data_IF_191423402907
#
_entry.id   IF_191423402907
#
_cell.length_a   1.000
_cell.length_b   1.000
_cell.length_c   1.000
_cell.angle_alpha   90.00
_cell.angle_beta   90.00
_cell.angle_gamma   90.00
#
_symmetry.space_group_name_H-M   'P 1'
#
loop_
_entity.id
_entity.type
_entity.pdbx_description
1 polymer ?
#
# COMPACT_ATOMS: atom_id res chain seq x y z
N UNK A 1 -30.30 20.28 3.72
CA UNK A 1 -31.38 21.68 3.56
C UNK A 1 -32.65 20.97 4.61
N UNK A 2 -33.15 22.22 5.50
CA UNK A 2 -34.15 21.64 6.34
C UNK A 2 -35.65 22.48 5.92
N UNK A 3 -36.11 22.13 5.50
CA UNK A 3 -37.22 22.53 4.95
C UNK A 3 -38.98 21.96 5.21
N UNK A 4 -39.71 22.41 5.66
CA UNK A 4 -41.10 22.21 5.84
C UNK A 4 -41.86 22.37 4.68
N UNK A 5 -42.90 21.52 3.98
CA UNK A 5 -43.52 22.37 2.78
C UNK A 5 -45.35 21.88 3.06
N UNK A 6 -44.89 23.52 3.65
CA UNK A 6 -46.53 23.71 4.36
C UNK A 6 -47.54 24.73 3.60
N UNK A 7 -47.32 24.65 2.51
CA UNK A 7 -48.53 26.11 1.73
C UNK A 7 -49.68 25.78 1.53
N UNK A 8 -50.21 24.47 1.56
CA UNK A 8 -51.39 24.12 1.52
C UNK A 8 -52.19 23.90 3.00
N UNK A 9 -51.42 24.55 4.31
CA UNK A 9 -51.77 24.65 5.48
C UNK A 9 -51.84 26.00 5.90
N UNK A 10 -51.43 26.80 4.63
CA UNK A 10 -51.00 28.21 5.50
C UNK A 10 -52.67 29.01 5.03
N UNK A 11 -53.12 29.81 5.72
CA UNK A 11 -54.35 31.10 5.32
C UNK A 11 -53.53 32.13 5.63
N UNK A 12 -54.27 32.86 4.92
CA UNK A 12 -54.09 34.38 4.82
C UNK A 12 -54.90 35.18 5.83
N UNK A 13 -54.97 35.81 6.84
CA UNK A 13 -55.83 36.76 7.60
C UNK A 13 -55.24 38.06 7.53
N UNK A 14 -56.12 38.96 6.88
CA UNK A 14 -55.38 40.17 6.04
C UNK A 14 -54.07 40.20 5.40
N UNK A 15 -53.15 40.67 5.90
CA UNK A 15 -51.51 41.10 5.64
C UNK A 15 -50.64 39.90 6.20
N UNK A 16 -51.19 39.27 6.96
CA UNK A 16 -50.47 37.95 7.59
C UNK A 16 -50.48 36.69 6.91
N UNK A 17 -49.90 35.95 7.13
CA UNK A 17 -49.83 34.60 6.46
C UNK A 17 -49.49 33.46 7.85
N UNK A 18 -50.42 32.71 8.17
CA UNK A 18 -50.50 32.05 9.60
C UNK A 18 -50.82 30.40 8.94
N UNK A 19 -49.64 29.56 9.80
CA UNK A 19 -50.20 28.31 9.73
C UNK A 19 -51.38 27.79 10.68
N UNK A 20 -52.63 27.55 9.81
CA UNK A 20 -53.41 27.13 10.89
C UNK A 20 -53.75 25.65 11.19
N UNK A 21 -52.70 25.11 12.26
CA UNK A 21 -52.57 23.65 12.87
C UNK A 21 -54.28 23.24 12.96
N UNK A 22 -54.58 24.03 13.73
CA UNK A 22 -56.52 23.36 14.37
C UNK A 22 -56.93 22.83 12.85
N UNK A 23 -57.34 24.00 11.75
CA UNK A 23 -57.41 23.25 10.26
C UNK A 23 -56.70 22.40 9.58
N UNK A 24 -55.61 21.83 9.96
CA UNK A 24 -54.41 20.84 9.43
C UNK A 24 -54.46 19.58 9.79
N UNK A 25 -55.46 19.39 11.00
CA UNK A 25 -55.58 17.98 11.03
C UNK A 25 -56.25 17.09 10.78
N UNK A 26 -54.93 15.95 10.40
CA UNK A 26 -55.58 14.82 9.36
C UNK A 26 -54.71 15.10 8.01
N UNK A 27 -54.14 16.09 8.19
CA UNK A 27 -53.54 16.68 6.57
C UNK A 27 -51.72 16.21 6.91
N UNK A 28 -51.33 15.56 5.42
CA UNK A 28 -49.99 15.12 5.21
C UNK A 28 -48.50 16.62 4.78
N UNK A 29 -47.68 16.58 5.73
CA UNK A 29 -47.10 18.14 5.35
C UNK A 29 -45.65 17.31 4.69
N UNK A 30 -45.46 17.24 3.64
CA UNK A 30 -44.35 16.91 3.37
C UNK A 30 -42.36 17.69 3.63
N UNK A 31 -41.23 17.16 4.10
CA UNK A 31 -40.30 17.44 4.43
C UNK A 31 -38.88 17.26 3.95
N UNK A 32 -38.24 18.19 4.56
CA UNK A 32 -36.56 17.68 4.22
C UNK A 32 -35.88 17.82 5.40
N UNK A 33 -35.38 16.89 5.87
CA UNK A 33 -34.04 17.24 7.29
C UNK A 33 -32.96 16.63 7.20
N UNK A 34 -32.08 17.51 6.70
CA UNK A 34 -30.53 16.89 6.03
C UNK A 34 -31.09 15.85 4.84
N UNK A 35 -30.66 14.74 5.20
CA UNK A 35 -30.45 13.26 4.48
C UNK A 35 -31.92 12.82 4.45
N UNK A 36 -33.01 13.07 5.74
CA UNK A 36 -34.54 12.43 6.28
C UNK A 36 -35.02 13.43 4.63
N UNK A 37 -36.56 12.35 4.22
CA UNK A 37 -37.31 13.30 3.64
C UNK A 37 -38.61 12.37 4.01
N UNK A 38 -39.49 12.80 3.93
CA UNK A 38 -40.91 12.16 3.74
C UNK A 38 -41.95 13.01 4.10
N UNK A 39 -43.33 12.15 4.33
CA UNK A 39 -44.54 13.12 4.64
C UNK A 39 -44.84 13.06 6.69
N UNK A 40 -45.00 14.09 7.25
CA UNK A 40 -45.44 13.95 8.65
C UNK A 40 -46.66 14.11 8.76
N UNK A 41 -48.08 13.43 9.39
CA UNK A 41 -49.31 13.35 9.49
C UNK A 41 -49.31 14.41 10.51
N UNK A 42 -50.49 15.40 10.45
CA UNK A 42 -51.01 16.07 11.84
C UNK A 42 -52.13 14.90 12.64
N UNK A 43 -51.79 14.81 13.70
CA UNK A 43 -52.99 14.28 14.38
C UNK A 43 -53.51 14.88 15.28
N UNK A 44 -53.36 16.04 16.18
CA UNK A 44 -54.07 16.75 17.01
C UNK A 44 -53.46 18.13 16.87
N UNK A 45 -53.65 19.19 17.91
CA UNK A 45 -53.14 20.86 18.05
C UNK A 45 -53.83 21.28 19.20
N UNK A 46 -53.02 21.16 20.13
CA UNK A 46 -53.22 22.01 21.89
C UNK A 46 -53.00 23.08 21.86
N UNK A 47 -53.47 24.31 21.51
CA UNK A 47 -53.42 25.62 21.64
C UNK A 47 -53.15 26.13 23.07
N UNK A 48 -53.04 25.80 23.72
CA UNK A 48 -52.77 25.90 25.37
C UNK A 48 -51.31 25.72 25.24
N UNK A 49 -50.96 24.80 25.27
CA UNK A 49 -49.36 24.34 25.12
C UNK A 49 -48.54 24.55 23.92
N UNK A 50 -49.02 25.02 22.57
CA UNK A 50 -48.70 25.07 21.61
C UNK A 50 -47.91 24.22 20.93
N UNK A 51 -48.28 23.09 20.98
CA UNK A 51 -47.75 21.64 20.79
C UNK A 51 -49.03 21.36 19.09
N UNK A 52 -48.17 20.45 18.64
CA UNK A 52 -49.02 19.71 17.51
C UNK A 52 -48.33 18.45 17.73
N UNK A 53 -49.21 17.58 17.69
CA UNK A 53 -49.12 16.08 17.57
C UNK A 53 -49.08 15.48 16.04
N UNK A 54 -47.87 14.87 15.75
CA UNK A 54 -47.96 14.36 14.39
C UNK A 54 -47.28 13.17 14.43
N UNK A 55 -47.70 12.43 13.43
CA UNK A 55 -47.43 10.56 12.81
C UNK A 55 -46.31 11.20 11.84
N UNK A 56 -45.37 10.03 12.16
CA UNK A 56 -43.96 9.99 11.12
C UNK A 56 -43.87 7.80 11.22
N UNK A 57 -43.87 7.58 10.31
CA UNK A 57 -43.45 6.01 10.39
C UNK A 57 -44.17 5.24 11.47
N UNK A 58 -45.60 5.60 11.71
CA UNK A 58 -46.28 4.91 12.51
C UNK A 58 -46.08 4.85 13.77
N UNK A 59 -45.33 6.08 14.34
CA UNK A 59 -45.28 6.57 15.77
C UNK A 59 -45.59 8.14 15.93
N UNK A 60 -46.25 8.25 17.09
CA UNK A 60 -46.65 9.30 17.10
C UNK A 60 -45.94 10.54 18.12
N UNK A 61 -45.53 11.70 18.15
CA UNK A 61 -44.61 12.35 18.39
C UNK A 61 -45.13 13.58 18.91
N UNK A 62 -44.95 14.52 19.65
CA UNK A 62 -45.38 15.76 20.26
C UNK A 62 -44.43 16.93 20.13
N UNK A 63 -45.06 17.98 19.61
CA UNK A 63 -43.55 18.80 18.92
C UNK A 63 -44.31 20.34 18.95
N UNK A 64 -43.52 21.37 19.41
CA UNK A 64 -43.90 22.71 19.77
C UNK A 64 -44.38 23.15 18.15
N UNK A 65 -45.46 23.89 17.56
CA UNK A 65 -45.51 24.52 16.81
C UNK A 65 -44.54 25.71 16.32
N UNK A 66 -43.25 25.83 16.83
CA UNK A 66 -42.56 26.77 16.43
C UNK A 66 -41.35 25.69 15.78
N UNK A 67 -40.90 24.56 16.50
CA UNK A 67 -40.47 23.60 16.33
C UNK A 67 -40.41 23.25 15.14
N UNK A 68 -41.99 22.83 14.35
CA UNK A 68 -42.13 22.18 13.43
C UNK A 68 -41.82 23.21 12.70
N UNK A 69 -43.19 24.69 12.59
CA UNK A 69 -42.61 25.35 11.62
C UNK A 69 -41.44 25.31 11.12
N UNK A 70 -40.24 25.33 11.86
CA UNK A 70 -38.67 25.67 11.61
C UNK A 70 -37.99 24.62 11.55
N UNK A 71 -38.64 23.70 11.24
CA UNK A 71 -37.87 22.03 10.72
C UNK A 71 -37.18 21.38 11.92
N UNK A 72 -37.27 21.73 12.75
CA UNK A 72 -36.59 21.45 14.00
C UNK A 72 -36.84 20.38 14.26
N UNK A 73 -36.66 19.41 13.29
CA UNK A 73 -37.25 17.64 13.41
C UNK A 73 -35.97 17.03 14.21
N UNK A 74 -35.14 16.99 15.09
CA UNK A 74 -33.99 16.34 15.40
C UNK A 74 -34.30 15.12 15.94
N UNK A 75 -35.14 15.54 17.01
CA UNK A 75 -35.53 14.54 18.19
C UNK A 75 -36.76 13.34 17.72
N UNK A 76 -37.17 13.98 16.62
CA UNK A 76 -38.16 13.03 15.81
C UNK A 76 -37.20 11.90 15.18
N UNK A 77 -36.31 11.84 14.24
CA UNK A 77 -34.93 10.96 13.72
C UNK A 77 -34.04 10.77 15.00
N UNK A 78 -33.93 10.72 16.39
CA UNK A 78 -33.10 10.72 17.01
C UNK A 78 -33.40 9.08 17.54
N UNK A 79 -35.00 8.71 16.96
CA UNK A 79 -35.61 7.44 17.38
C UNK A 79 -35.54 6.78 16.10
N UNK A 80 -35.29 6.70 14.87
CA UNK A 80 -35.06 5.88 13.79
C UNK A 80 -33.96 5.60 13.40
N UNK A 81 -33.77 4.62 13.36
CA UNK A 81 -32.43 4.31 12.09
C UNK A 81 -32.18 5.10 10.82
N UNK A 82 -30.96 4.97 10.20
CA UNK A 82 -30.89 5.92 9.23
C UNK A 82 -30.91 4.65 7.51
N UNK A 83 -30.52 3.81 8.35
CA UNK A 83 -30.28 2.64 7.30
C UNK A 83 -31.14 1.01 7.79
N UNK A 84 -32.09 0.27 6.89
CA UNK A 84 -32.63 -0.76 7.11
C UNK A 84 -32.15 -2.11 7.05
N UNK A 85 -32.01 -3.36 7.80
CA UNK A 85 -31.55 -4.58 7.96
C UNK A 85 -31.83 -4.97 6.31
N UNK A 86 -31.00 -5.16 5.67
CA UNK A 86 -30.78 -5.96 3.90
C UNK A 86 -29.64 -4.44 3.25
N UNK A 87 -30.17 -3.66 3.69
CA UNK A 87 -30.00 -2.12 2.60
C UNK A 87 -28.24 -2.74 2.44
N UNK A 88 -27.49 -2.08 1.03
CA UNK A 88 -26.21 -1.86 1.29
C UNK A 88 -25.59 -0.38 0.83
N UNK A 89 -24.90 -0.94 1.31
CA UNK A 89 -23.93 1.10 1.89
C UNK A 89 -22.94 0.86 1.37
N UNK A 90 -22.41 1.86 0.61
CA UNK A 90 -20.68 1.88 -0.06
C UNK A 90 -20.50 3.26 0.95
N UNK A 91 -19.35 2.77 0.87
CA UNK A 91 -18.08 3.74 1.62
C UNK A 91 -17.31 4.66 0.63
N UNK A 92 -17.76 4.22 -0.69
CA UNK A 92 -16.65 5.17 -1.93
C UNK A 92 -16.12 3.97 -1.86
N UNK A 93 -15.52 2.65 -1.37
CA UNK A 93 -14.33 1.62 -1.99
C UNK A 93 -15.13 0.44 -1.79
N UNK A 94 -15.93 0.48 -0.76
CA UNK A 94 -16.81 -1.21 -0.43
C UNK A 94 -17.90 -0.84 0.14
N UNK A 95 -18.23 -2.03 -0.56
CA UNK A 95 -20.36 -2.28 -0.07
C UNK A 95 -20.36 -2.97 1.21
N UNK A 96 -21.12 -2.49 1.95
CA UNK A 96 -21.67 -3.28 3.58
C UNK A 96 -22.98 -2.95 3.32
N UNK A 97 -23.40 -4.85 3.63
CA UNK A 97 -24.92 -5.14 4.11
C UNK A 97 -25.17 -5.24 5.34
N UNK A 98 -26.30 -4.50 5.85
CA UNK A 98 -26.68 -4.08 7.13
C UNK A 98 -27.51 -5.83 7.38
N UNK A 99 -26.86 -6.34 8.52
CA UNK A 99 -27.28 -7.91 8.91
C UNK A 99 -28.53 -7.28 10.53
N UNK A 100 -28.19 -6.04 11.15
CA UNK A 100 -28.33 -5.71 12.59
C UNK A 100 -28.39 -4.46 12.64
N UNK A 101 -29.55 -4.51 13.04
CA UNK A 101 -29.71 -2.78 14.25
C UNK A 101 -30.06 -2.29 15.03
N UNK A 102 -29.84 -2.23 16.13
CA UNK A 102 -29.96 -1.88 17.76
C UNK A 102 -29.27 -0.68 18.25
N UNK A 103 -29.85 -0.15 19.97
CA UNK A 103 -29.47 0.74 20.20
C UNK A 103 -28.70 -0.06 21.49
N UNK A 104 -27.21 0.47 21.52
CA UNK A 104 -26.72 0.18 22.96
C UNK A 104 -26.38 1.25 23.44
N UNK A 105 -25.90 1.06 24.75
CA UNK A 105 -25.78 1.97 25.82
C UNK A 105 -24.13 2.02 25.59
N UNK A 106 -23.69 3.06 26.14
CA UNK A 106 -22.23 3.40 26.00
C UNK A 106 -22.09 4.48 27.20
N UNK A 107 -21.04 4.15 28.27
CA UNK A 107 -20.49 4.95 28.88
C UNK A 107 -19.57 5.81 28.30
N UNK A 108 -19.53 6.75 27.99
CA UNK A 108 -18.48 7.97 28.13
C UNK A 108 -18.24 9.37 29.11
N UNK A 109 -17.09 9.27 29.94
CA UNK A 109 -16.94 10.26 30.84
C UNK A 109 -17.72 9.69 32.15
N UNK A 110 -18.32 8.98 32.38
CA UNK A 110 -19.23 8.71 33.12
C UNK A 110 -20.75 8.76 32.86
N UNK A 111 -21.09 9.26 31.33
CA UNK A 111 -22.27 9.50 31.33
C UNK A 111 -22.42 8.30 30.45
N UNK A 112 -23.60 8.08 30.35
CA UNK A 112 -24.52 7.17 29.75
C UNK A 112 -25.04 7.60 28.48
N UNK A 113 -24.78 7.23 27.29
CA UNK A 113 -25.19 7.44 25.76
C UNK A 113 -25.42 6.64 25.55
N UNK A 114 -27.09 6.76 24.55
CA UNK A 114 -27.68 5.51 23.57
C UNK A 114 -26.85 5.39 22.37
N UNK A 115 -26.54 4.51 21.41
CA UNK A 115 -25.84 5.42 20.56
C UNK A 115 -26.30 4.14 19.44
N UNK A 116 -26.73 4.20 18.12
CA UNK A 116 -27.47 3.12 17.23
C UNK A 116 -26.18 2.89 17.00
N UNK A 117 -26.17 1.30 16.75
CA UNK A 117 -25.23 0.35 16.40
C UNK A 117 -25.74 -0.48 14.81
N UNK A 118 -25.11 -0.52 14.16
CA UNK A 118 -25.22 -1.06 12.86
C UNK A 118 -24.15 -2.28 12.95
N UNK A 119 -24.50 -4.17 12.71
CA UNK A 119 -24.11 -4.95 12.08
C UNK A 119 -23.67 -4.78 11.08
N UNK A 120 -22.81 -5.10 9.99
CA UNK A 120 -22.81 -5.18 9.01
C UNK A 120 -21.83 -6.33 8.22
N UNK A 121 -22.03 -6.96 7.20
CA UNK A 121 -21.18 -7.62 6.33
C UNK A 121 -20.31 -6.83 5.26
N UNK A 122 -18.77 -7.03 4.98
CA UNK A 122 -18.14 -6.20 3.66
C UNK A 122 -18.88 -7.39 2.82
N UNK A 123 -18.97 -6.65 1.65
CA UNK A 123 -19.67 -7.85 0.48
C UNK A 123 -17.81 -8.21 -0.06
N UNK A 124 -17.33 -7.47 0.35
CA UNK A 124 -15.66 -7.78 -0.90
C UNK A 124 -14.65 -8.65 -0.02
N UNK A 125 -14.92 -8.74 1.24
CA UNK A 125 -13.76 -9.53 2.45
C UNK A 125 -14.74 -10.63 3.36
N UNK A 126 -16.05 -10.35 3.07
CA UNK A 126 -16.79 -11.15 4.04
C UNK A 126 -16.96 -10.72 5.69
N UNK A 127 -16.00 -9.70 5.89
CA UNK A 127 -15.80 -9.13 7.48
C UNK A 127 -17.16 -9.24 8.19
N UNK A 128 -17.66 -9.51 8.98
CA UNK A 128 -19.01 -9.14 9.76
C UNK A 128 -18.38 -8.36 10.69
N UNK A 129 -18.40 -7.07 10.56
CA UNK A 129 -18.06 -5.36 11.58
C UNK A 129 -19.72 -5.30 12.12
N UNK A 130 -18.96 -4.02 13.17
CA UNK A 130 -19.83 -2.78 13.30
C UNK A 130 -19.89 -1.64 13.89
N UNK A 131 -20.31 -0.88 13.26
CA UNK A 131 -20.15 0.79 12.84
C UNK A 131 -21.31 1.16 13.64
N UNK A 132 -21.13 2.14 14.40
CA UNK A 132 -22.03 3.26 14.94
C UNK A 132 -22.96 4.11 13.55
N UNK A 133 -24.13 4.64 13.96
CA UNK A 133 -24.86 5.29 12.75
C UNK A 133 -23.89 6.76 12.09
N UNK A 134 -22.96 7.39 12.86
CA UNK A 134 -22.44 8.57 12.65
C UNK A 134 -21.10 7.82 11.47
N UNK A 135 -20.24 6.51 11.83
CA UNK A 135 -19.58 6.09 11.09
C UNK A 135 -19.71 5.42 10.21
N UNK A 136 -20.90 4.59 9.81
CA UNK A 136 -21.36 3.85 8.65
C UNK A 136 -21.68 4.77 7.42
N UNK A 137 -21.05 3.99 6.33
CA UNK A 137 -20.65 4.75 5.09
C UNK A 137 -19.73 5.93 4.82
N UNK A 138 -18.81 6.00 5.64
CA UNK A 138 -17.82 6.88 5.95
C UNK A 138 -16.30 6.03 6.67
N UNK A 139 -16.44 5.18 7.21
CA UNK A 139 -15.35 4.24 7.61
C UNK A 139 -14.95 2.90 6.55
N UNK A 140 -14.04 3.08 6.20
CA UNK A 140 -13.57 1.38 5.66
C UNK A 140 -13.74 0.37 6.03
N UNK A 141 -14.10 -1.02 5.33
CA UNK A 141 -14.21 -1.92 6.16
C UNK A 141 -12.81 -2.15 7.09
N UNK A 142 -12.61 -2.50 8.40
CA UNK A 142 -11.42 -2.42 8.77
C UNK A 142 -10.29 -4.05 8.05
N UNK A 143 -10.93 -5.12 7.84
CA UNK A 143 -10.34 -6.10 7.67
C UNK A 143 -9.95 -5.63 6.02
N UNK A 144 -10.40 -4.75 4.85
CA UNK A 144 -9.54 -4.83 3.89
C UNK A 144 -9.13 -3.78 4.02
N UNK A 145 -8.88 -2.70 5.07
CA UNK A 145 -7.80 -1.77 5.23
C UNK A 145 -6.69 -2.27 6.10
N UNK A 146 -6.71 -3.78 6.62
CA UNK A 146 -5.67 -4.11 6.91
C UNK A 146 -5.74 -3.72 8.69
N UNK A 147 -6.67 -3.10 9.01
CA UNK A 147 -6.45 -2.48 10.51
C UNK A 147 -7.11 -3.47 11.44
N UNK A 148 -7.44 -4.60 11.16
CA UNK A 148 -8.07 -5.98 12.00
C UNK A 148 -7.57 -6.78 10.89
N UNK A 149 -7.17 -8.12 11.91
CA UNK A 149 -6.43 -9.06 11.16
C UNK A 149 -7.22 -10.18 10.98
N UNK A 150 -7.56 -10.60 9.59
CA UNK A 150 -8.83 -12.29 10.09
C UNK A 150 -8.25 -12.92 9.25
N UNK A 151 -8.32 -14.41 10.46
CA UNK A 151 -7.69 -15.77 9.98
C UNK A 151 -7.93 -16.25 7.99
N UNK A 152 -7.32 -16.68 7.34
CA UNK A 152 -8.14 -17.33 6.46
C UNK A 152 -8.42 -15.58 5.26
N UNK A 153 -8.24 -15.05 5.99
CA UNK A 153 -8.74 -13.74 4.35
C UNK A 153 -7.73 -12.29 4.30
N UNK A 154 -6.73 -11.93 5.41
CA UNK A 154 -6.15 -10.97 5.59
C UNK A 154 -4.86 -11.24 5.63
N UNK A 155 -4.54 -12.04 6.76
CA UNK A 155 -3.55 -12.05 7.18
C UNK A 155 -2.72 -12.77 6.12
N UNK A 156 -1.03 -12.44 7.50
CA UNK A 156 0.16 -13.06 5.64
C UNK A 156 -0.06 -14.02 5.52
N UNK A 157 0.08 -15.62 6.02
CA UNK A 157 -0.31 -16.73 5.52
C UNK A 157 -1.06 -16.73 4.06
N UNK A 158 -1.89 -16.31 4.17
CA UNK A 158 -3.33 -16.28 3.08
C UNK A 158 -2.76 -14.78 2.22
N UNK A 159 -2.32 -14.33 2.24
CA UNK A 159 -2.05 -12.95 1.51
C UNK A 159 -0.96 -12.51 0.97
N UNK A 160 0.18 -13.01 1.88
CA UNK A 160 1.80 -12.90 1.55
C UNK A 160 2.72 -14.41 2.01
N UNK A 161 2.08 -15.64 1.68
CA UNK A 161 2.89 -16.61 2.53
C UNK A 161 4.51 -16.43 2.66
N UNK A 162 5.39 -15.67 1.21
CA UNK A 162 6.56 -15.74 1.53
C UNK A 162 7.11 -14.97 2.59
N UNK A 163 5.89 -14.25 3.50
CA UNK A 163 6.97 -13.86 4.51
C UNK A 163 7.19 -14.46 5.68
N UNK A 164 5.92 -15.49 6.05
CA UNK A 164 5.95 -16.78 7.05
C UNK A 164 7.36 -17.00 7.35
N UNK A 165 8.18 -17.17 6.49
CA UNK A 165 10.18 -17.53 6.63
C UNK A 165 10.38 -16.39 7.93
N UNK A 166 10.19 -15.25 7.43
CA UNK A 166 10.32 -14.19 9.01
C UNK A 166 10.30 -14.22 10.62
N UNK A 167 9.02 -14.95 10.30
CA UNK A 167 8.31 -15.15 11.59
C UNK A 167 9.34 -16.38 12.42
N UNK A 168 9.65 -15.65 13.69
CA UNK A 168 10.59 -17.03 15.01
C UNK A 168 9.25 -18.00 15.05
N UNK A 169 8.37 -18.00 15.21
CA UNK A 169 6.77 -18.78 15.37
C UNK A 169 6.93 -19.35 13.90
N UNK A 170 6.67 -19.15 13.02
CA UNK A 170 6.30 -19.46 11.58
C UNK A 170 4.95 -19.15 11.10
N UNK A 171 4.23 -20.22 10.94
CA UNK A 171 2.93 -19.94 10.35
C UNK A 171 2.14 -19.18 11.24
N UNK A 172 2.10 -20.05 12.34
CA UNK A 172 1.41 -19.67 14.16
C UNK A 172 1.79 -18.33 14.35
N UNK A 173 2.32 -17.71 14.28
CA UNK A 173 2.83 -15.99 14.55
C UNK A 173 2.30 -14.90 13.71
N UNK A 174 2.93 -15.95 12.49
CA UNK A 174 2.13 -14.79 11.24
C UNK A 174 0.92 -14.58 10.85
N UNK A 175 0.28 -15.69 11.04
CA UNK A 175 -1.37 -15.45 11.20
C UNK A 175 -1.55 -14.16 12.21
N UNK A 176 -1.17 -13.62 13.04
CA UNK A 176 -1.37 -12.53 13.84
C UNK A 176 -1.74 -11.71 13.02
N UNK A 177 -1.10 -11.49 11.83
CA UNK A 177 -0.30 -9.76 11.56
C UNK A 177 -1.06 -10.20 10.14
N UNK A 178 -1.53 -8.54 9.69
CA UNK A 178 -1.47 -8.30 8.13
C UNK A 178 0.13 -8.15 7.87
N UNK A 179 0.24 -8.06 6.21
CA UNK A 179 1.34 -7.91 5.53
C UNK A 179 1.62 -6.15 5.60
N UNK A 180 0.39 -5.22 6.23
CA UNK A 180 0.54 -3.75 6.48
C UNK A 180 0.37 -3.04 7.51
N UNK A 181 1.05 -4.09 8.89
CA UNK A 181 0.74 -3.82 10.08
C UNK A 181 2.29 -3.26 10.18
N UNK A 182 1.92 -2.43 11.32
CA UNK A 182 2.92 -1.20 11.74
C UNK A 182 3.62 -1.89 13.01
N UNK A 183 3.10 -3.32 13.51
CA UNK A 183 4.03 -3.85 14.55
C UNK A 183 5.19 -3.80 14.17
N UNK A 184 6.03 -4.45 15.62
CA UNK A 184 7.89 -4.64 15.23
C UNK A 184 7.94 -6.08 15.90
N UNK A 185 8.55 -6.50 15.06
CA UNK A 185 8.81 -7.95 14.95
C UNK A 185 10.48 -8.20 15.59
N UNK A 186 10.90 -9.26 16.06
CA UNK A 186 12.53 -9.67 15.96
C UNK A 186 13.05 -10.48 14.42
N UNK A 187 12.82 -10.41 13.34
CA UNK A 187 12.85 -11.37 12.41
C UNK A 187 13.78 -12.19 12.10
N UNK A 188 13.59 -13.59 11.93
CA UNK A 188 14.45 -14.47 11.67
C UNK A 188 14.98 -14.38 10.14
N UNK A 189 16.01 -14.71 9.61
CA UNK A 189 16.66 -14.58 8.42
C UNK A 189 16.15 -15.79 7.76
N UNK A 190 15.28 -15.64 6.39
CA UNK A 190 14.73 -16.79 5.89
C UNK A 190 15.85 -18.24 5.35
N UNK A 191 17.17 -17.04 4.69
CA UNK A 191 18.42 -17.79 4.06
C UNK A 191 19.40 -17.98 5.32
N UNK A 192 20.10 -17.40 6.34
CA UNK A 192 21.11 -17.24 7.24
C UNK A 192 20.28 -18.14 8.55
N UNK A 193 19.21 -18.08 8.96
CA UNK A 193 18.37 -18.10 9.90
C UNK A 193 19.26 -17.87 11.27
N UNK A 194 19.66 -16.86 11.11
CA UNK A 194 20.07 -15.94 12.06
C UNK A 194 18.78 -15.09 12.76
N UNK A 195 18.46 -14.54 14.03
CA UNK A 195 17.62 -13.57 14.18
C UNK A 195 18.48 -12.30 14.18
N UNK A 196 17.55 -11.30 13.53
CA UNK A 196 17.70 -9.78 14.05
C UNK A 196 17.84 -9.63 14.76
N UNK A 197 19.10 -8.78 15.16
CA UNK A 197 18.79 -7.84 16.72
C UNK A 197 18.44 -6.94 16.63
N UNK A 198 17.84 -6.15 15.74
CA UNK A 198 16.79 -5.08 15.76
C UNK A 198 15.79 -5.23 15.37
N UNK A 199 14.49 -4.95 16.56
CA UNK A 199 13.36 -4.67 15.30
C UNK A 199 12.97 -4.44 14.61
N UNK A 200 12.49 -5.27 13.32
CA UNK A 200 11.90 -4.41 12.11
C UNK A 200 10.45 -4.53 11.99
N UNK A 201 9.53 -2.89 10.87
CA UNK A 201 8.42 -3.29 10.99
C UNK A 201 7.69 -3.78 10.14
N UNK A 202 6.84 -5.13 9.87
CA UNK A 202 6.06 -5.96 9.69
C UNK A 202 5.89 -5.23 7.84
N UNK A 203 5.28 -4.40 7.65
CA UNK A 203 5.05 -3.31 6.60
C UNK A 203 6.30 -3.16 5.78
N UNK A 204 7.20 -2.73 6.60
CA UNK A 204 8.98 -3.59 6.05
C UNK A 204 9.69 -4.24 5.15
N UNK A 205 9.20 -5.22 5.52
CA UNK A 205 9.62 -6.17 5.36
C UNK A 205 8.90 -6.87 3.79
N UNK A 206 7.65 -6.20 4.01
CA UNK A 206 6.17 -6.65 2.38
C UNK A 206 6.68 -5.05 1.64
N UNK A 207 7.21 -4.38 2.35
CA UNK A 207 7.24 -3.38 1.29
C UNK A 207 9.31 -3.77 0.74
N UNK A 208 10.18 -3.96 1.25
CA UNK A 208 11.23 -3.81 0.76
C UNK A 208 11.59 -5.74 0.31
N UNK A 209 11.07 -6.48 0.68
CA UNK A 209 11.65 -7.96 0.84
C UNK A 209 12.22 -8.67 0.87
N UNK A 210 12.62 -7.47 1.89
CA UNK A 210 13.99 -7.71 3.17
C UNK A 210 14.09 -7.34 4.61
N UNK A 211 14.55 -8.20 5.34
CA UNK A 211 15.12 -7.16 6.80
C UNK A 211 16.44 -6.72 6.89
N UNK A 212 17.47 -6.40 5.49
CA UNK A 212 18.60 -6.39 5.26
C UNK A 212 19.62 -6.87 5.98
N UNK A 213 19.65 -8.30 5.72
CA UNK A 213 20.18 -9.15 6.35
C UNK A 213 22.12 -8.98 5.59
N UNK A 214 23.30 -9.39 6.63
CA UNK A 214 24.08 -9.01 6.42
C UNK A 214 25.00 -10.20 5.61
N UNK A 215 23.67 -11.37 5.40
CA UNK A 215 24.17 -12.69 4.39
C UNK A 215 23.77 -12.21 2.73
N UNK A 216 22.68 -10.98 2.69
CA UNK A 216 22.47 -10.97 1.26
C UNK A 216 23.61 -10.26 0.34
N UNK A 217 22.95 -10.05 -0.82
CA UNK A 217 23.57 -9.47 -1.92
C UNK A 217 24.01 -7.84 -1.71
N UNK A 218 23.29 -7.51 -1.03
CA UNK A 218 22.76 -5.99 -0.41
C UNK A 218 22.53 -5.11 -1.58
N UNK A 219 21.71 -6.19 -2.82
CA UNK A 219 21.21 -4.90 -3.58
C UNK A 219 19.60 -5.04 -3.79
N UNK A 220 19.13 -3.76 -4.07
CA UNK A 220 17.67 -3.55 -3.71
C UNK A 220 16.79 -4.19 -4.99
N UNK A 221 15.57 -4.77 -4.58
CA UNK A 221 14.61 -4.77 -5.47
C UNK A 221 14.49 -4.56 -6.82
N UNK A 222 14.36 -3.42 -6.76
CA UNK A 222 14.69 -2.79 -8.18
C UNK A 222 16.17 -2.86 -9.12
N UNK A 223 16.66 -2.84 -8.57
CA UNK A 223 18.06 -2.74 -9.16
C UNK A 223 18.16 -4.35 -9.78
N UNK A 224 17.76 -5.53 -9.12
CA UNK A 224 17.80 -6.49 -9.18
C UNK A 224 16.70 -6.96 -10.73
N UNK A 225 15.86 -6.19 -10.38
CA UNK A 225 14.70 -6.05 -11.21
C UNK A 225 15.17 -6.23 -12.76
N UNK A 226 15.65 -4.54 -12.92
CA UNK A 226 16.34 -4.07 -13.90
C UNK A 226 17.37 -5.28 -14.87
N UNK A 227 18.14 -6.05 -13.86
CA UNK A 227 18.96 -6.77 -14.28
C UNK A 227 18.72 -7.90 -14.86
N UNK A 228 17.41 -8.63 -14.78
CA UNK A 228 16.46 -9.20 -14.40
C UNK A 228 16.17 -9.19 -16.32
N UNK A 229 15.24 -8.22 -16.22
CA UNK A 229 14.80 -7.54 -17.55
C UNK A 229 15.74 -7.33 -18.61
N UNK A 230 16.83 -6.71 -17.87
CA UNK A 230 17.77 -6.68 -19.55
C UNK A 230 18.45 -7.87 -19.98
N UNK A 231 18.48 -8.86 -19.52
CA UNK A 231 19.25 -9.98 -19.56
C UNK A 231 18.02 -10.61 -20.40
N UNK A 232 16.94 -10.53 -19.94
CA UNK A 232 16.06 -11.02 -21.26
C UNK A 232 15.81 -10.46 -22.53
N UNK A 233 15.97 -8.95 -22.34
CA UNK A 233 16.25 -8.44 -23.86
C UNK A 233 17.52 -9.28 -24.72
N UNK A 234 18.49 -9.21 -23.59
CA UNK A 234 19.54 -9.77 -24.60
C UNK A 234 20.44 -8.90 -24.95
N UNK A 235 20.17 -7.84 -24.48
CA UNK A 235 20.98 -6.40 -24.62
C UNK A 235 22.32 -6.47 -23.82
N UNK A 236 23.81 -6.13 -24.57
CA UNK A 236 24.59 -5.45 -23.81
C UNK A 236 24.43 -4.51 -23.30
N UNK A 237 24.52 -4.97 -21.39
CA UNK A 237 24.57 -3.76 -20.43
C UNK A 237 25.38 -4.32 -19.24
N UNK A 238 25.63 -3.18 -18.49
CA UNK A 238 25.97 -3.44 -17.07
C UNK A 238 25.56 -2.79 -15.85
N UNK A 239 25.31 -3.03 -15.02
CA UNK A 239 24.81 -2.45 -13.78
C UNK A 239 25.79 -1.91 -12.74
N UNK A 240 24.96 -0.53 -11.57
CA UNK A 240 26.13 -0.01 -10.68
C UNK A 240 27.35 1.02 -11.92
N UNK A 241 27.18 1.93 -12.18
CA UNK A 241 28.30 2.10 -13.74
C UNK A 241 28.21 3.61 -13.12
N UNK A 242 29.58 3.48 -12.92
CA UNK A 242 30.17 5.06 -12.74
C UNK A 242 31.21 5.18 -14.16
N UNK A 243 30.88 6.63 -14.90
CA UNK A 243 31.73 6.94 -16.05
C UNK A 243 32.67 7.72 -15.72
N UNK A 244 33.72 8.10 -16.39
CA UNK A 244 34.66 8.91 -16.13
C UNK A 244 34.14 10.22 -16.11
N UNK A 245 33.57 10.21 -16.76
CA UNK A 245 32.87 11.96 -17.15
C UNK A 245 31.33 12.10 -15.67
N UNK A 246 31.32 11.17 -14.94
CA UNK A 246 29.88 11.16 -13.96
C UNK A 246 30.56 11.38 -12.84
N UNK A 247 31.79 12.41 -12.27
CA UNK A 247 31.65 13.07 -11.52
C UNK A 247 31.68 12.10 -9.96
N UNK A 248 31.34 10.71 -10.18
CA UNK A 248 31.29 10.00 -9.01
C UNK A 248 29.94 9.44 -9.07
N UNK A 249 29.24 9.96 -9.72
CA UNK A 249 27.36 9.65 -9.67
C UNK A 249 27.66 8.23 -10.49
N UNK A 250 26.79 7.11 -9.36
CA UNK A 250 26.66 5.77 -9.97
C UNK A 250 25.27 5.73 -10.61
N UNK A 251 25.56 5.65 -11.47
CA UNK A 251 23.78 5.08 -12.17
C UNK A 251 23.81 3.12 -12.15
N UNK A 252 22.32 2.85 -11.95
CA UNK A 252 22.05 1.74 -11.68
C UNK A 252 22.01 0.35 -12.67
N UNK A 253 21.55 0.73 -14.08
CA UNK A 253 22.27 0.34 -15.34
C UNK A 253 22.36 0.85 -16.70
N UNK A 254 22.99 0.25 -17.28
CA UNK A 254 23.47 1.01 -18.50
C UNK A 254 23.47 0.22 -19.46
N UNK A 255 22.88 0.43 -20.69
CA UNK A 255 22.67 -0.59 -22.31
C UNK A 255 23.56 0.23 -23.09
N UNK A 256 24.53 0.08 -23.19
CA UNK A 256 25.43 -0.33 -24.41
C UNK A 256 25.34 -0.34 -25.77
N UNK A 257 24.40 0.72 -26.15
CA UNK A 257 24.09 0.77 -28.14
C UNK A 257 25.54 0.69 -28.81
N UNK A 258 26.75 0.32 -28.57
CA UNK A 258 28.01 0.86 -29.43
C UNK A 258 29.07 0.34 -28.37
N UNK A 259 29.57 -0.79 -28.60
CA UNK A 259 31.14 -1.22 -28.45
C UNK A 259 31.21 -1.27 -26.73
N UNK A 260 30.48 -0.70 -25.74
CA UNK A 260 31.11 -0.79 -24.76
C UNK A 260 31.31 1.07 -24.37
N UNK A 261 31.13 2.00 -25.76
CA UNK A 261 31.67 3.00 -24.87
C UNK A 261 31.13 3.64 -24.21
N UNK A 262 31.44 5.01 -23.60
CA UNK A 262 30.80 5.62 -22.37
C UNK A 262 30.12 6.83 -22.70
N UNK A 263 29.81 7.08 -24.37
CA UNK A 263 28.95 7.48 -24.95
C UNK A 263 27.74 6.89 -25.84
N UNK A 264 27.07 7.61 -26.23
CA UNK A 264 25.24 7.24 -26.90
C UNK A 264 25.28 5.91 -26.36
N UNK A 265 24.74 5.89 -25.17
CA UNK A 265 24.53 4.65 -24.07
C UNK A 265 22.91 5.19 -23.54
N UNK A 266 21.88 4.07 -23.36
CA UNK A 266 20.84 4.39 -22.35
C UNK A 266 21.18 4.40 -20.64
N UNK A 267 21.26 4.96 -20.24
CA UNK A 267 21.52 4.91 -18.87
C UNK A 267 20.00 4.68 -18.15
N UNK A 268 20.11 4.20 -17.00
CA UNK A 268 18.74 3.70 -16.31
C UNK A 268 19.13 3.75 -15.06
N UNK A 269 18.24 4.84 -14.67
CA UNK A 269 17.52 5.30 -12.81
C UNK A 269 16.21 4.04 -12.52
N UNK A 270 16.66 3.64 -11.12
CA UNK A 270 15.46 2.85 -10.36
C UNK A 270 15.24 3.43 -9.17
N UNK A 271 14.22 4.71 -9.61
CA UNK A 271 13.48 5.70 -8.48
C UNK A 271 12.92 4.86 -7.17
N UNK A 272 13.80 4.35 -6.03
CA UNK A 272 13.05 3.97 -5.15
C UNK A 272 12.40 5.00 -4.33
N UNK A 273 11.69 4.62 -3.11
CA UNK A 273 10.77 5.50 -2.31
C UNK A 273 11.40 6.29 -1.34
N UNK A 274 12.38 5.95 -1.31
CA UNK A 274 13.73 6.99 -0.30
C UNK A 274 13.85 8.38 -0.49
N UNK A 275 13.52 9.49 -0.37
CA UNK A 275 13.76 10.42 -0.08
C UNK A 275 13.48 11.50 -1.94
N UNK A 276 13.55 11.30 -2.85
CA UNK A 276 12.59 12.05 -3.96
C UNK A 276 11.72 12.63 -3.81
N UNK A 277 12.53 13.84 -2.69
CA UNK A 277 11.27 15.05 -3.22
C UNK A 277 9.78 15.07 -2.20
N UNK A 278 9.86 13.59 -1.36
CA UNK A 278 8.74 13.28 -0.80
C UNK A 278 8.47 14.06 0.16
N UNK A 279 9.35 14.56 0.96
CA UNK A 279 9.77 15.68 2.17
C UNK A 279 9.23 17.13 2.16
N UNK A 280 9.62 17.28 1.10
CA UNK A 280 9.22 18.84 0.40
C UNK A 280 8.35 19.68 0.88
N UNK A 281 6.90 19.20 0.42
CA UNK A 281 5.52 19.56 0.75
C UNK A 281 4.78 18.60 2.12
N UNK A 282 5.74 17.94 2.70
CA UNK A 282 5.34 17.62 4.14
C UNK A 282 5.16 18.66 5.16
N UNK A 283 3.72 18.65 5.21
CA UNK A 283 3.51 20.18 6.69
C UNK A 283 4.41 19.54 8.22
N UNK A 284 4.60 17.88 8.52
CA UNK A 284 4.95 17.57 9.40
C UNK A 284 6.50 17.06 9.10
N UNK A 285 7.15 17.38 8.04
CA UNK A 285 8.69 16.70 7.82
C UNK A 285 9.61 17.73 8.77
N UNK A 286 10.87 17.63 9.24
CA UNK A 286 11.50 18.24 10.32
C UNK A 286 12.47 18.54 9.22
N UNK A 287 12.64 20.01 9.25
CA UNK A 287 13.66 20.78 8.47
C UNK A 287 15.26 19.82 8.02
N UNK A 288 15.92 19.23 8.62
CA UNK A 288 16.95 18.41 8.22
C UNK A 288 16.13 17.26 6.84
N UNK A 289 14.94 16.35 6.98
CA UNK A 289 14.01 15.45 6.45
C UNK A 289 14.16 16.79 4.88
N UNK A 290 13.80 17.19 4.78
CA UNK A 290 13.38 18.70 3.80
C UNK A 290 14.77 19.06 2.85
N UNK A 291 15.65 19.55 3.67
CA UNK A 291 17.25 19.67 3.29
C UNK A 291 17.84 18.18 2.61
N UNK A 292 17.61 17.38 3.14
CA UNK A 292 18.25 15.92 2.31
C UNK A 292 17.30 15.44 0.96
N UNK A 293 16.14 15.66 1.09
CA UNK A 293 15.09 15.28 0.00
C UNK A 293 15.42 16.89 -0.87
N UNK A 294 15.94 17.89 -0.88
CA UNK A 294 16.43 18.59 -1.41
C UNK A 294 17.97 18.28 -2.21
N UNK A 295 18.76 18.00 -1.60
CA UNK A 295 19.67 17.23 -1.79
C UNK A 295 19.72 16.29 -2.78
N UNK A 296 18.76 15.51 -2.56
CA UNK A 296 18.63 14.43 -3.77
C UNK A 296 17.97 14.84 -4.72
N UNK A 297 17.00 16.13 -4.71
CA UNK A 297 16.53 16.35 -6.14
C UNK A 297 17.61 17.01 -6.69
N UNK A 298 18.38 17.94 -6.46
CA UNK A 298 19.74 18.37 -6.89
C UNK A 298 20.90 17.43 -7.69
N UNK A 299 20.81 16.40 -7.02
CA UNK A 299 21.57 15.22 -7.34
C UNK A 299 21.33 14.45 -8.27
N UNK A 300 20.33 14.37 -8.42
CA UNK A 300 19.02 13.32 -9.36
C UNK A 300 19.05 14.36 -10.64
N UNK A 301 18.77 15.73 -10.75
CA UNK A 301 19.19 16.66 -11.92
C UNK A 301 20.40 16.41 -12.48
N UNK A 302 21.61 16.57 -11.58
CA UNK A 302 23.08 16.96 -11.81
C UNK A 302 23.40 15.70 -12.43
N UNK A 303 23.02 14.27 -12.00
CA UNK A 303 22.69 13.20 -13.35
C UNK A 303 22.11 13.51 -14.48
N UNK A 304 21.29 13.59 -14.57
CA UNK A 304 20.44 13.81 -16.09
C UNK A 304 21.12 14.79 -16.71
N UNK A 305 21.59 15.82 -15.94
CA UNK A 305 22.25 16.76 -17.05
C UNK A 305 23.31 16.26 -17.37
N UNK A 306 24.58 15.95 -16.55
CA UNK A 306 25.43 15.00 -16.91
C UNK A 306 25.18 14.13 -17.85
N UNK A 307 24.34 13.06 -17.68
CA UNK A 307 24.36 12.12 -19.01
C UNK A 307 24.09 12.91 -19.93
N UNK A 308 23.24 13.66 -20.53
CA UNK A 308 22.94 14.21 -21.53
C UNK A 308 23.79 15.22 -21.84
N UNK A 309 24.80 15.70 -21.32
CA UNK A 309 26.02 16.53 -21.63
C UNK A 309 26.81 15.52 -22.41
N UNK A 310 26.92 14.30 -21.82
CA UNK A 310 27.86 13.52 -22.50
C UNK A 310 27.39 12.34 -23.39
N UNK A 311 26.21 12.80 -24.28
CA UNK A 311 25.38 12.42 -25.17
C UNK A 311 24.88 10.83 -25.21
N UNK A 312 24.63 10.94 -23.55
CA UNK A 312 23.47 9.36 -22.97
C UNK A 312 22.06 9.86 -22.65
N UNK A 313 21.21 8.79 -23.06
CA UNK A 313 19.76 9.09 -22.34
C UNK A 313 19.44 8.45 -20.96
N UNK A 314 19.34 9.18 -20.20
CA UNK A 314 18.55 9.10 -19.01
C UNK A 314 16.85 8.45 -19.05
N UNK A 315 16.48 7.53 -18.58
CA UNK A 315 15.19 7.12 -18.37
C UNK A 315 15.09 6.86 -16.95
N UNK A 316 14.43 7.18 -16.44
CA UNK A 316 14.14 7.29 -14.52
C UNK A 316 12.78 6.42 -14.84
N UNK A 317 12.62 5.43 -13.89
CA UNK A 317 11.45 4.42 -13.62
C UNK A 317 11.64 4.25 -12.43
N UNK A 318 10.02 4.85 -11.90
CA UNK A 318 9.27 4.80 -10.64
C UNK A 318 9.46 3.48 -10.22
N UNK A 319 9.89 3.28 -8.88
CA UNK A 319 10.56 2.08 -8.20
C UNK A 319 9.60 2.17 -7.04
N UNK A 320 9.09 3.12 -5.98
CA UNK A 320 9.33 3.46 -4.99
C UNK A 320 7.67 2.21 -4.64
N UNK A 321 7.36 1.27 -4.88
CA UNK A 321 6.71 0.22 -4.58
C UNK A 321 7.64 -0.67 -5.03
N UNK A 322 8.21 -1.78 -4.12
CA UNK A 322 8.69 -3.36 -4.88
C UNK A 322 7.70 -4.31 -4.84
N UNK A 323 6.94 -3.51 -6.37
CA UNK A 323 5.91 -4.67 -6.64
C UNK A 323 5.83 -5.00 -8.14
N UNK A 324 6.02 -6.33 -8.52
CA UNK A 324 5.95 -6.49 -9.98
C UNK A 324 5.24 -5.89 -10.53
N UNK A 325 3.62 -5.36 -10.39
CA UNK A 325 2.72 -4.91 -11.16
C UNK A 325 3.18 -3.49 -11.39
N UNK A 326 3.40 -2.99 -10.39
CA UNK A 326 3.86 -1.59 -10.34
C UNK A 326 4.78 -1.16 -11.12
N UNK A 327 6.36 -1.65 -10.90
CA UNK A 327 7.35 -1.79 -11.82
C UNK A 327 6.84 -2.51 -13.36
N UNK A 328 6.55 -2.96 -13.17
CA UNK A 328 6.29 -3.62 -14.88
C UNK A 328 5.37 -2.38 -15.19
N UNK A 329 4.59 -1.56 -15.40
CA UNK A 329 3.53 -0.80 -15.42
C UNK A 329 4.22 0.51 -16.12
N UNK A 330 4.90 1.02 -15.11
CA UNK A 330 6.00 1.98 -14.84
C UNK A 330 7.21 1.53 -16.05
N UNK A 331 7.70 0.33 -16.53
CA UNK A 331 8.61 -0.02 -17.34
C UNK A 331 7.76 0.34 -19.01
N UNK A 332 6.91 -0.17 -18.71
CA UNK A 332 5.92 -0.07 -19.93
C UNK A 332 5.11 1.43 -20.37
N UNK A 333 5.16 2.15 -19.70
CA UNK A 333 5.06 3.50 -19.76
C UNK A 333 6.20 4.47 -20.09
N UNK A 334 7.85 3.51 -19.28
CA UNK A 334 8.94 4.51 -19.96
C UNK A 334 9.40 4.20 -21.78
N UNK A 335 10.62 5.07 -21.83
CA UNK A 335 10.91 4.96 -23.23
C UNK A 335 12.13 4.00 -23.32
N UNK A 336 11.91 2.90 -22.46
CA UNK A 336 12.34 1.32 -22.80
C UNK A 336 11.55 0.87 -23.65
N UNK A 337 9.96 0.43 -23.15
CA UNK A 337 8.88 0.23 -24.22
C UNK A 337 8.94 0.11 -25.56
N UNK A 338 9.27 1.97 -25.55
CA UNK A 338 9.42 2.39 -27.46
C UNK A 338 10.20 2.11 -27.60
N UNK A 339 11.38 1.70 -27.13
CA UNK A 339 12.61 1.55 -27.82
C UNK A 339 13.67 -0.32 -27.91
N UNK A 340 12.54 -0.96 -26.89
CA UNK A 340 12.86 -1.91 -26.90
C UNK A 340 11.15 -3.27 -26.89
N UNK A 341 11.23 -4.53 -27.64
CA UNK A 341 10.31 -5.02 -27.72
C UNK A 341 10.08 -6.05 -26.11
N UNK A 342 9.09 -5.17 -25.59
CA UNK A 342 8.85 -5.93 -23.93
C UNK A 342 7.76 -6.84 -23.86
N UNK A 343 6.84 -7.33 -24.80
CA UNK A 343 6.37 -8.77 -25.50
C UNK A 343 6.90 -9.89 -24.84
N UNK A 344 7.81 -10.19 -24.81
CA UNK A 344 8.74 -11.50 -24.39
C UNK A 344 9.01 -11.76 -23.26
N UNK A 345 8.88 -10.57 -22.52
CA UNK A 345 9.31 -10.61 -21.14
C UNK A 345 8.57 -11.48 -19.91
N UNK A 346 8.79 -12.52 -19.40
CA UNK A 346 8.71 -12.61 -18.66
C UNK A 346 9.10 -12.61 -17.05
N UNK A 347 7.88 -11.63 -16.87
CA UNK A 347 7.76 -10.54 -15.81
C UNK A 347 7.77 -11.27 -14.37
N UNK A 348 7.15 -12.53 -14.08
CA UNK A 348 7.16 -13.47 -12.76
C UNK A 348 8.52 -13.92 -12.83
N UNK A 349 9.72 -14.21 -13.66
CA UNK A 349 11.23 -13.95 -13.77
C UNK A 349 11.72 -12.78 -12.64
N UNK A 350 11.50 -11.32 -13.51
CA UNK A 350 12.01 -10.47 -13.28
C UNK A 350 11.95 -10.81 -11.41
N UNK A 351 9.97 -10.64 -11.31
CA UNK A 351 9.84 -10.35 -9.86
C UNK A 351 10.79 -11.73 -8.67
N UNK A 352 10.53 -12.60 -9.31
CA UNK A 352 11.81 -14.66 -8.58
C UNK A 352 12.97 -13.98 -8.52
N UNK A 353 13.86 -13.16 -9.40
CA UNK A 353 14.62 -13.22 -9.03
C UNK A 353 15.19 -11.60 -8.42
N UNK A 354 14.32 -10.35 -8.03
CA UNK A 354 14.60 -9.46 -7.24
C UNK A 354 14.34 -9.74 -5.72
N UNK A 355 13.35 -11.03 -5.42
CA UNK A 355 13.17 -11.26 -4.63
C UNK A 355 14.36 -12.23 -4.14
N UNK A 356 15.32 -12.50 -4.89
CA UNK A 356 16.19 -13.56 -4.18
C UNK A 356 17.58 -13.07 -3.43
N UNK A 357 18.10 -14.23 -3.21
CA UNK A 357 19.24 -13.50 -2.27
C UNK A 357 20.32 -14.62 -3.32
N UNK A 358 20.82 -13.92 -4.18
CA UNK A 358 22.26 -14.42 -5.20
C UNK A 358 23.18 -14.55 -4.89
N UNK A 359 23.94 -14.27 -2.88
CA UNK A 359 24.62 -15.25 -2.31
C UNK A 359 24.35 -16.44 -2.10
N UNK A 360 23.03 -16.82 -2.20
CA UNK A 360 22.54 -17.96 -1.77
C UNK A 360 22.65 -19.19 -3.08
N UNK A 361 21.83 -18.33 -4.33
CA UNK A 361 21.25 -18.91 -5.27
C UNK A 361 22.72 -19.34 -5.79
N UNK A 362 23.86 -18.22 -5.83
CA UNK A 362 24.98 -19.19 -6.19
C UNK A 362 25.77 -19.86 -5.30
N UNK A 363 25.93 -20.07 -4.15
CA UNK A 363 26.08 -20.95 -2.79
C UNK A 363 25.00 -22.78 -3.25
N UNK A 364 24.16 -22.59 -3.49
CA UNK A 364 23.00 -23.58 -4.44
C UNK A 364 23.35 -24.60 -5.38
N UNK A 365 23.96 -22.99 -6.58
CA UNK A 365 24.39 -23.62 -7.59
C UNK A 365 25.86 -24.51 -7.86
N UNK A 366 26.22 -24.12 -6.85
CA UNK A 366 27.90 -24.82 -6.44
C UNK A 366 27.41 -26.16 -6.03
N UNK A 367 26.84 -26.79 -4.80
CA UNK A 367 26.63 -27.58 -4.72
C UNK A 367 25.76 -28.36 -5.38
N UNK A 368 24.60 -28.03 -6.59
CA UNK A 368 24.26 -28.80 -7.52
C UNK A 368 25.45 -29.05 -8.67
N UNK A 369 26.38 -28.06 -8.68
CA UNK A 369 27.51 -28.52 -10.12
C UNK A 369 28.68 -28.84 -9.51
N UNK A 370 29.27 -30.18 -9.55
CA UNK A 370 30.43 -30.52 -8.90
C UNK A 370 31.97 -30.17 -9.84
N UNK A 371 31.39 -29.00 -10.47
CA UNK A 371 32.70 -28.66 -11.13
C UNK A 371 32.84 -27.17 -12.07
N UNK A 372 32.45 -26.23 -11.35
CA UNK A 372 32.47 -24.84 -11.87
C UNK A 372 33.55 -24.22 -11.40
N UNK A 373 33.78 -22.99 -12.79
CA UNK A 373 34.59 -22.21 -12.90
C UNK A 373 34.18 -20.94 -12.54
N UNK A 374 35.12 -19.42 -12.35
CA UNK A 374 34.57 -18.47 -12.24
C UNK A 374 34.13 -18.01 -13.82
N UNK A 375 34.72 -18.10 -14.32
CA UNK A 375 33.80 -17.88 -15.83
C UNK A 375 32.24 -17.84 -15.97
N UNK A 376 31.65 -19.64 -15.34
CA UNK A 376 30.60 -20.22 -15.33
C UNK A 376 29.76 -19.05 -14.48
N UNK A 377 30.34 -18.99 -13.17
CA UNK A 377 29.57 -18.29 -12.48
C UNK A 377 29.11 -16.44 -12.50
N UNK A 378 30.59 -16.25 -13.24
CA UNK A 378 29.61 -14.73 -14.20
C UNK A 378 28.50 -14.67 -15.09
N UNK A 379 28.85 -15.92 -15.62
CA UNK A 379 28.04 -16.18 -16.75
C UNK A 379 26.51 -16.43 -16.24
N UNK A 380 26.44 -16.87 -15.05
CA UNK A 380 25.18 -17.28 -14.52
C UNK A 380 24.22 -16.66 -13.77
N UNK A 381 25.42 -15.51 -12.90
CA UNK A 381 24.76 -14.37 -12.13
C UNK A 381 25.12 -13.03 -12.25
N UNK A 382 25.82 -12.87 -13.59
CA UNK A 382 26.20 -11.47 -14.03
C UNK A 382 26.84 -10.69 -13.28
N UNK A 383 27.87 -11.38 -12.94
CA UNK A 383 29.24 -10.79 -11.75
C UNK A 383 30.33 -10.35 -12.49
N UNK A 384 30.48 -8.50 -12.71
CA UNK A 384 31.49 -7.92 -13.15
C UNK A 384 32.82 -8.49 -13.27
N UNK A 385 32.98 -8.81 -11.59
CA UNK A 385 34.62 -9.00 -11.35
C UNK A 385 34.69 -10.34 -10.56
N UNK A 386 35.40 -11.30 -10.80
CA UNK A 386 36.01 -11.52 -9.83
C UNK A 386 36.17 -11.87 -8.51
N UNK A 387 36.25 -10.83 -7.78
CA UNK A 387 36.64 -9.94 -6.19
C UNK A 387 35.05 -10.20 -6.50
N UNK A 388 33.76 -9.78 -6.75
CA UNK A 388 32.67 -10.16 -6.33
C UNK A 388 31.91 -11.62 -6.25
N UNK A 389 32.44 -12.24 -7.11
CA UNK A 389 32.26 -13.86 -6.79
C UNK A 389 33.25 -14.03 -5.52
N UNK A 390 34.37 -13.54 -5.28
CA UNK A 390 35.28 -14.26 -4.40
C UNK A 390 34.22 -13.53 -3.00
N UNK A 391 34.06 -12.70 -2.65
CA UNK A 391 33.26 -11.76 -1.94
C UNK A 391 32.32 -12.64 -1.41
N UNK A 392 31.52 -12.94 -2.32
CA UNK A 392 30.16 -13.52 -2.05
C UNK A 392 30.35 -15.35 -1.37
N UNK A 393 31.49 -15.29 -2.68
CA UNK A 393 32.08 -16.98 -1.77
C UNK A 393 32.08 -16.88 -0.50
N UNK A 394 33.13 -16.02 0.14
CA UNK A 394 33.58 -15.66 1.69
C UNK A 394 32.14 -15.59 2.52
N UNK A 395 31.40 -14.40 2.30
CA UNK A 395 30.16 -14.63 2.47
C UNK A 395 29.10 -15.84 2.71
N UNK A 396 28.92 -16.45 1.84
CA UNK A 396 28.21 -17.74 1.64
C UNK A 396 28.50 -18.85 2.76
N UNK A 397 29.83 -18.82 3.03
CA UNK A 397 31.05 -19.92 4.12
C UNK A 397 30.49 -19.63 5.18
N UNK A 398 31.08 -17.95 5.46
CA UNK A 398 30.43 -17.24 6.73
C UNK A 398 29.30 -17.47 7.59
N UNK A 399 28.25 -16.99 6.62
CA UNK A 399 27.14 -17.46 6.95
C UNK A 399 26.17 -18.81 6.89
N UNK A 400 27.06 -19.90 6.62
CA UNK A 400 26.64 -21.21 6.60
C UNK A 400 25.98 -21.86 4.94
N UNK A 401 25.63 -21.29 4.11
CA UNK A 401 25.58 -21.60 2.89
C UNK A 401 26.54 -22.23 2.01
N UNK A 402 27.73 -22.28 2.56
CA UNK A 402 28.57 -22.92 1.44
C UNK A 402 29.47 -23.65 2.22
N UNK A 403 30.00 -24.86 2.32
CA UNK A 403 31.24 -25.53 2.85
C UNK A 403 32.61 -25.14 2.45
N UNK A 404 33.57 -24.66 3.67
CA UNK A 404 34.63 -24.60 3.51
C UNK A 404 35.56 -25.20 2.13
N UNK A 405 34.89 -26.48 1.99
CA UNK A 405 35.45 -27.59 1.60
C UNK A 405 34.69 -27.28 0.05
N UNK A 406 34.05 -26.68 -0.43
CA UNK A 406 33.57 -26.47 -1.99
C UNK A 406 33.78 -25.43 -1.73
N UNK A 407 34.35 -24.37 -1.56
CA UNK A 407 34.71 -23.25 -1.49
C UNK A 407 36.27 -23.15 -1.87
N UNK A 408 36.69 -23.98 -1.04
CA UNK A 408 38.49 -24.23 -1.45
C UNK A 408 38.48 -25.05 -3.29
N UNK A 409 37.80 -26.00 -3.43
CA UNK A 409 37.27 -26.59 -4.46
C UNK A 409 37.26 -25.27 -5.85
N UNK A 410 36.28 -24.98 -5.74
CA UNK A 410 36.27 -23.49 -6.38
C UNK A 410 37.34 -22.56 -6.77
N UNK A 411 37.99 -22.33 -5.91
CA UNK A 411 39.43 -21.52 -5.35
C UNK A 411 40.20 -21.87 -6.81
N UNK A 412 40.86 -23.31 -5.82
CA UNK A 412 41.91 -24.09 -6.57
C UNK A 412 41.64 -24.37 -8.44
N UNK A 413 40.59 -24.20 -8.37
CA UNK A 413 40.31 -24.02 -10.14
C UNK A 413 40.54 -22.65 -10.58
N UNK A 414 39.88 -21.74 -10.07
CA UNK A 414 40.22 -20.39 -10.29
C UNK A 414 41.77 -20.23 -10.73
N UNK A 415 42.41 -20.66 -10.07
CA UNK A 415 43.77 -20.33 -9.47
C UNK A 415 44.68 -20.99 -11.06
N UNK A 416 43.92 -22.42 -11.37
CA UNK A 416 44.76 -22.97 -12.78
C UNK A 416 43.94 -22.35 -13.74
N UNK A 417 42.72 -21.83 -13.84
CA UNK A 417 42.61 -21.27 -15.01
C UNK A 417 43.42 -19.91 -15.52
N UNK A 418 43.50 -18.99 -14.70
CA UNK A 418 44.33 -17.86 -14.64
C UNK A 418 46.06 -18.32 -14.64
N UNK A 419 46.26 -19.55 -14.45
CA UNK A 419 47.89 -19.93 -14.52
C UNK A 419 47.94 -20.02 -16.15
N UNK A 420 46.76 -20.83 -16.36
CA UNK A 420 46.36 -21.16 -18.36
C UNK A 420 46.75 -20.04 -19.51
N UNK A 421 46.31 -18.97 -19.19
CA UNK A 421 46.30 -18.04 -19.43
C UNK A 421 47.48 -17.41 -20.09
N UNK A 422 48.71 -17.42 -19.42
CA UNK A 422 50.17 -16.93 -19.38
C UNK A 422 51.35 -17.69 -20.34
N UNK A 423 50.39 -18.44 -21.02
CA UNK A 423 51.32 -19.85 -21.92
C UNK A 423 51.52 -19.42 -23.16
#
# INVERSE_FOLDING_TARGET
MRKLFYEDIVKTYGNRQQIDWKDSIGKEIPFVYDEYNGVIKILDYNSKKQQVSIEYKGRNFQISNYALRNAKLRYIFSDFFKYEIGEIISDGVHNHKILKIEVVEKTYRGIIMKKKQYTYICLECGYIGVHYEEDIGRRWCPCCSGAVTVVGVNDIPTIAPWMIDYFQGGYDEAKLYTKTSKKKIYPICPYCKRIKPKKVVISDINRWHSIGCECSDQKSYPNKFIIELLRQLHVVFDYEVTFSWANQYRYDAVIYLKDKSEYYNIVIEMDGDVNHGRYINNKNATERKIIVARDEIINDLNKEIIALKNNNYLIRIDCRISDVNYIKNNILNSKLAEWFDLSKIDWNKCDKFACSNIVKEMAEYIKTNNDITYKELKNNFYFKSNDTIHRYLEKAVKYGMLSQELYNKVQKKCFKENSSIHI
#
